data_IF_717037614634
#
_entry.id   IF_717037614634
#
_cell.length_a   1.000
_cell.length_b   1.000
_cell.length_c   1.000
_cell.angle_alpha   90.00
_cell.angle_beta   90.00
_cell.angle_gamma   90.00
#
_symmetry.space_group_name_H-M   'P 1'
#
loop_
_entity.id
_entity.type
_entity.pdbx_description
1 polymer ?
#
# COMPACT_ATOMS: atom_id res chain seq x y z
N UNK A 1 -12.30 -7.63 21.95
CA UNK A 1 -11.21 -9.04 21.37
C UNK A 1 -10.85 -9.65 22.38
N UNK A 2 -9.94 -9.35 22.83
CA UNK A 2 -9.97 -10.25 24.77
C UNK A 2 -10.63 -10.92 25.22
N UNK A 3 -11.17 -10.05 25.87
CA UNK A 3 -12.92 -10.62 26.52
C UNK A 3 -13.74 -12.06 25.28
N UNK A 4 -13.87 -11.18 24.29
CA UNK A 4 -14.50 -12.20 23.17
C UNK A 4 -13.89 -13.81 23.05
N UNK A 5 -12.52 -13.53 22.63
CA UNK A 5 -12.02 -14.73 22.96
C UNK A 5 -11.54 -15.53 24.52
N UNK A 6 -11.49 -14.70 25.54
CA UNK A 6 -11.74 -15.00 26.77
C UNK A 6 -13.09 -15.96 26.83
N UNK A 7 -14.37 -15.06 26.42
CA UNK A 7 -15.19 -15.62 26.40
C UNK A 7 -15.65 -16.67 25.64
N UNK A 8 -15.29 -17.18 24.36
CA UNK A 8 -15.22 -18.55 23.61
C UNK A 8 -14.50 -19.18 24.44
N UNK A 9 -13.23 -19.79 24.98
CA UNK A 9 -12.86 -20.30 26.24
C UNK A 9 -13.90 -20.94 27.00
N UNK A 10 -14.77 -19.99 27.39
CA UNK A 10 -15.28 -20.41 28.94
C UNK A 10 -16.23 -21.70 28.18
N UNK A 11 -17.00 -21.02 27.11
CA UNK A 11 -17.82 -22.25 26.30
C UNK A 11 -17.13 -23.33 25.81
N UNK A 12 -16.21 -24.05 25.97
CA UNK A 12 -15.15 -25.37 25.54
C UNK A 12 -15.30 -24.83 23.97
N UNK A 13 -14.96 -23.70 23.36
CA UNK A 13 -15.08 -23.82 22.05
C UNK A 13 -13.67 -24.17 21.36
N UNK A 14 -12.80 -24.64 22.44
CA UNK A 14 -11.14 -24.60 22.39
C UNK A 14 -10.96 -25.63 21.15
N UNK A 15 -11.76 -26.74 20.69
CA UNK A 15 -11.94 -27.22 19.35
C UNK A 15 -12.01 -26.72 18.53
N UNK A 16 -12.97 -25.24 18.57
CA UNK A 16 -13.02 -24.44 17.21
C UNK A 16 -11.87 -23.05 16.80
N UNK A 17 -10.77 -23.33 18.04
CA UNK A 17 -9.67 -22.88 18.29
C UNK A 17 -8.43 -23.70 18.01
N UNK A 18 -8.55 -24.62 17.40
CA UNK A 18 -7.68 -25.57 17.06
C UNK A 18 -7.35 -25.90 15.34
N UNK A 19 -8.38 -25.37 15.14
CA UNK A 19 -7.85 -25.27 13.12
C UNK A 19 -7.02 -24.06 12.65
N UNK A 20 -6.29 -24.60 11.88
CA UNK A 20 -5.60 -23.30 10.97
C UNK A 20 -6.81 -22.57 10.22
N UNK A 21 -7.80 -23.02 10.43
CA UNK A 21 -8.80 -22.05 9.63
C UNK A 21 -9.37 -20.55 10.54
N UNK A 22 -8.97 -20.93 11.66
CA UNK A 22 -9.10 -19.92 12.87
C UNK A 22 -8.28 -18.63 12.40
N UNK A 23 -6.93 -18.79 12.20
CA UNK A 23 -6.28 -17.87 12.05
C UNK A 23 -6.46 -17.12 10.36
N UNK A 24 -7.00 -17.73 9.45
CA UNK A 24 -7.46 -16.98 8.26
C UNK A 24 -8.60 -16.56 8.52
N UNK A 25 -9.60 -16.91 9.40
CA UNK A 25 -10.92 -15.97 10.17
C UNK A 25 -10.52 -14.66 11.00
N UNK A 26 -9.67 -14.80 11.67
CA UNK A 26 -8.97 -14.04 12.44
C UNK A 26 -8.36 -12.75 11.20
N UNK A 27 -8.24 -13.02 10.71
CA UNK A 27 -7.25 -12.10 9.76
C UNK A 27 -8.29 -11.38 8.56
N UNK A 28 -9.71 -11.91 8.43
CA UNK A 28 -9.95 -11.42 7.73
C UNK A 28 -11.17 -10.38 8.25
N UNK A 29 -10.75 -10.34 9.72
CA UNK A 29 -12.03 -9.24 10.56
C UNK A 29 -10.83 -8.34 11.38
N UNK A 30 -9.91 -8.85 12.01
CA UNK A 30 -9.31 -7.83 13.30
C UNK A 30 -7.59 -8.42 12.79
N UNK A 31 -7.01 -7.63 11.86
CA UNK A 31 -5.27 -8.31 11.69
C UNK A 31 -4.54 -7.49 13.09
N UNK A 32 -4.60 -7.39 13.84
CA UNK A 32 -4.30 -6.75 15.43
C UNK A 32 -2.97 -7.67 15.39
N UNK A 33 -1.75 -6.97 15.68
CA UNK A 33 -0.84 -8.10 16.29
C UNK A 33 -0.89 -8.61 17.65
N UNK A 34 -1.12 -7.80 18.62
CA UNK A 34 -1.70 -7.77 20.29
C UNK A 34 -2.68 -9.10 20.32
N UNK A 35 -3.56 -8.86 19.16
CA UNK A 35 -4.51 -10.28 19.30
C UNK A 35 -4.27 -11.62 18.31
N UNK A 36 -3.32 -11.52 17.59
CA UNK A 36 -2.67 -12.36 16.85
C UNK A 36 -1.63 -13.01 17.72
N UNK A 37 -0.61 -11.98 19.02
CA UNK A 37 0.01 -12.55 20.34
C UNK A 37 -0.82 -13.55 21.04
N UNK A 38 -1.69 -12.93 21.30
CA UNK A 38 -2.52 -13.63 22.37
C UNK A 38 -3.31 -15.02 21.71
N UNK A 39 -3.85 -14.77 20.39
CA UNK A 39 -3.97 -16.06 19.91
C UNK A 39 -2.64 -17.33 20.10
N UNK A 40 -1.81 -17.00 19.43
CA UNK A 40 -0.95 -17.97 19.85
C UNK A 40 -0.59 -18.04 20.84
N UNK A 41 -0.07 -17.30 22.07
CA UNK A 41 -0.32 -17.82 23.52
C UNK A 41 -1.33 -18.84 23.34
N UNK A 42 -2.44 -18.33 23.45
CA UNK A 42 -4.04 -20.01 23.39
C UNK A 42 -3.57 -21.12 23.07
N UNK A 43 -3.11 -21.18 21.40
CA UNK A 43 -3.07 -22.19 20.92
C UNK A 43 -1.70 -22.56 20.93
N UNK A 44 -1.08 -22.62 21.29
CA UNK A 44 0.72 -22.79 21.42
C UNK A 44 1.89 -22.23 20.18
N UNK A 45 2.61 -21.62 20.55
CA UNK A 45 3.69 -20.81 19.79
C UNK A 45 4.12 -22.67 19.05
N UNK A 46 4.47 -24.02 19.20
CA UNK A 46 5.33 -24.78 18.89
C UNK A 46 3.94 -25.53 17.67
N UNK A 47 2.60 -25.28 17.84
CA UNK A 47 2.10 -25.58 16.91
C UNK A 47 1.99 -24.41 15.63
N UNK A 48 2.13 -23.44 15.89
CA UNK A 48 1.63 -21.97 14.89
C UNK A 48 3.22 -22.65 14.09
N UNK A 49 4.48 -22.69 14.76
CA UNK A 49 5.19 -23.04 14.02
C UNK A 49 5.60 -24.14 13.29
N UNK A 50 4.76 -25.16 13.00
CA UNK A 50 4.71 -26.44 12.75
C UNK A 50 3.68 -25.48 11.19
N UNK A 51 3.38 -25.08 11.52
CA UNK A 51 2.16 -24.32 9.69
C UNK A 51 3.22 -24.53 8.69
N UNK A 52 2.74 -24.63 7.68
CA UNK A 52 3.25 -24.40 6.12
C UNK A 52 4.49 -23.47 6.20
N UNK A 53 5.44 -22.91 5.87
CA UNK A 53 6.12 -21.65 5.59
C UNK A 53 5.25 -20.73 5.10
N UNK A 54 4.45 -21.21 3.96
CA UNK A 54 3.52 -20.73 2.84
C UNK A 54 2.66 -19.88 3.96
N UNK A 55 1.80 -20.17 4.70
CA UNK A 55 0.51 -20.08 5.45
C UNK A 55 1.19 -18.96 6.30
N UNK A 56 2.52 -19.27 6.85
CA UNK A 56 2.77 -18.24 7.93
C UNK A 56 3.33 -17.28 6.94
N UNK A 57 3.90 -16.88 6.11
CA UNK A 57 4.17 -15.81 4.97
C UNK A 57 2.83 -15.14 5.07
N UNK A 58 1.70 -15.54 4.65
CA UNK A 58 0.58 -15.09 4.66
C UNK A 58 0.25 -14.45 5.72
N UNK A 59 0.16 -15.07 6.75
CA UNK A 59 -0.05 -14.44 8.13
C UNK A 59 0.52 -13.15 8.60
N UNK A 60 2.22 -13.61 8.60
CA UNK A 60 3.18 -12.31 8.63
C UNK A 60 2.54 -11.33 7.70
N UNK A 61 2.29 -11.27 6.35
CA UNK A 61 2.06 -10.23 5.51
C UNK A 61 0.67 -9.30 6.04
N UNK A 62 -0.15 -10.45 6.44
CA UNK A 62 -1.44 -9.73 6.91
C UNK A 62 -1.62 -9.11 8.23
N UNK A 63 -0.75 -9.30 8.63
CA UNK A 63 -0.08 -8.40 10.01
C UNK A 63 0.12 -7.31 10.00
N UNK A 64 1.48 -7.53 9.13
CA UNK A 64 2.54 -6.62 8.74
C UNK A 64 1.68 -5.15 8.15
N UNK A 65 0.79 -5.34 7.31
CA UNK A 65 -0.72 -4.33 6.81
C UNK A 65 -1.53 -3.91 8.00
N UNK A 66 -1.80 -5.28 7.98
CA UNK A 66 -3.10 -4.83 9.17
C UNK A 66 -3.30 -3.85 10.39
N UNK A 67 -1.64 -3.78 10.63
CA UNK A 67 -1.83 -3.56 12.24
C UNK A 67 -1.74 -1.79 11.83
N UNK A 68 -3.20 -1.78 12.72
CA UNK A 68 -3.82 -0.83 12.63
C UNK A 68 -2.83 1.22 13.09
N UNK A 69 -2.63 0.14 14.36
CA UNK A 69 -2.03 1.57 15.78
C UNK A 69 -0.79 1.47 16.44
N UNK A 70 -0.47 0.05 15.65
CA UNK A 70 1.21 -0.50 16.11
C UNK A 70 1.99 -0.33 15.49
N UNK A 71 3.66 0.59 16.01
CA UNK A 71 5.21 0.11 15.18
C UNK A 71 4.71 -1.57 15.38
N UNK A 72 5.54 -2.27 14.64
CA UNK A 72 5.80 -3.36 14.59
C UNK A 72 7.55 -3.28 14.86
N UNK A 73 7.92 -3.85 16.36
CA UNK A 73 9.03 -4.42 16.86
C UNK A 73 9.59 -5.32 15.46
N UNK A 74 11.01 -5.53 16.03
CA UNK A 74 11.84 -6.08 15.63
C UNK A 74 11.36 -7.69 16.16
N UNK A 75 10.89 -7.52 17.64
CA UNK A 75 10.49 -9.06 17.90
C UNK A 75 9.46 -9.62 17.81
N UNK A 76 8.35 -8.34 17.99
CA UNK A 76 7.32 -8.52 16.67
C UNK A 76 7.17 -9.76 15.71
N UNK A 77 8.46 -9.28 14.38
CA UNK A 77 8.87 -9.44 13.12
C UNK A 77 9.20 -11.51 13.45
N UNK A 78 10.00 -10.76 14.58
CA UNK A 78 11.02 -12.71 14.85
C UNK A 78 9.85 -13.40 15.34
N UNK A 79 9.10 -12.81 16.21
CA UNK A 79 7.77 -13.59 16.78
C UNK A 79 7.23 -14.28 15.66
N UNK A 80 6.72 -13.65 14.60
CA UNK A 80 5.41 -13.74 13.17
C UNK A 80 6.46 -14.19 12.38
N UNK A 81 7.49 -14.15 12.05
CA UNK A 81 8.36 -15.28 11.09
C UNK A 81 10.19 -15.48 11.45
N UNK A 82 10.05 -16.48 12.67
CA UNK A 82 11.08 -16.84 13.23
C UNK A 82 12.39 -16.69 12.42
N UNK A 83 12.28 -17.19 10.89
CA UNK A 83 13.20 -17.34 9.84
C UNK A 83 13.93 -15.26 9.80
N UNK A 84 13.16 -14.67 10.05
CA UNK A 84 14.02 -13.21 10.07
C UNK A 84 14.80 -13.09 11.11
N UNK A 85 14.96 -14.04 12.13
CA UNK A 85 16.02 -13.83 13.10
C UNK A 85 17.29 -14.10 12.12
N UNK A 86 17.37 -15.16 11.39
CA UNK A 86 18.99 -15.91 10.81
C UNK A 86 18.55 -15.76 9.01
N UNK A 87 18.46 -15.00 8.66
CA UNK A 87 17.53 -14.69 6.82
C UNK A 87 19.33 -14.94 6.55
N UNK A 88 18.59 -16.52 5.30
CA UNK A 88 19.51 -16.49 4.76
C UNK A 88 18.94 -16.31 2.89
N UNK A 89 19.86 -16.76 2.07
CA UNK A 89 19.37 -16.80 0.45
C UNK A 89 18.20 -18.06 0.21
N UNK A 90 18.69 -18.90 1.18
CA UNK A 90 17.57 -20.10 1.13
C UNK A 90 16.04 -19.30 1.43
N UNK A 91 16.08 -19.12 2.32
CA UNK A 91 14.97 -18.84 2.64
C UNK A 91 14.05 -18.14 1.89
N UNK A 92 14.91 -16.50 1.50
CA UNK A 92 14.47 -15.39 0.66
C UNK A 92 14.11 -16.29 -0.38
N UNK A 93 15.01 -16.70 -1.12
CA UNK A 93 14.70 -17.79 -2.16
C UNK A 93 13.19 -18.64 -2.36
N UNK A 94 12.73 -18.99 -1.18
CA UNK A 94 11.73 -19.94 -0.90
C UNK A 94 10.74 -19.35 -1.00
N UNK A 95 10.71 -17.98 -0.01
CA UNK A 95 9.62 -17.42 0.06
C UNK A 95 8.80 -16.55 -1.24
N UNK A 96 10.06 -16.54 -2.11
CA UNK A 96 9.53 -16.25 -3.36
C UNK A 96 8.75 -17.26 -4.61
N UNK A 97 8.86 -18.13 -4.18
CA UNK A 97 8.80 -19.22 -4.83
C UNK A 97 7.29 -19.56 -4.41
N UNK A 98 6.55 -19.25 -3.37
CA UNK A 98 5.29 -19.38 -2.88
C UNK A 98 4.16 -18.48 -3.58
N UNK A 99 4.52 -17.81 -4.47
CA UNK A 99 3.63 -16.95 -5.35
C UNK A 99 3.11 -15.78 -5.14
N UNK A 100 2.73 -15.81 -3.69
CA UNK A 100 1.84 -14.63 -3.48
C UNK A 100 2.64 -13.92 -1.72
N UNK A 101 3.79 -14.12 -1.28
CA UNK A 101 4.26 -13.26 -0.36
C UNK A 101 5.91 -13.60 0.10
N UNK A 102 6.47 -12.57 -0.68
CA UNK A 102 7.82 -12.46 -0.14
C UNK A 102 7.99 -12.07 0.86
N UNK A 103 9.56 -12.35 2.15
CA UNK A 103 9.55 -11.58 3.28
C UNK A 103 10.05 -10.04 2.52
N UNK A 104 10.77 -9.96 1.67
CA UNK A 104 11.46 -8.87 1.10
C UNK A 104 10.74 -8.11 0.53
N UNK A 105 9.10 -8.28 -0.04
CA UNK A 105 8.20 -7.60 -0.61
C UNK A 105 6.79 -7.14 0.97
N UNK A 106 7.21 -8.12 1.52
CA UNK A 106 6.56 -7.63 3.04
C UNK A 106 7.05 -6.80 3.98
N UNK A 107 8.11 -7.24 4.17
CA UNK A 107 9.18 -5.84 4.74
C UNK A 107 9.12 -4.16 4.32
N UNK A 108 9.43 -4.75 2.72
CA UNK A 108 9.42 -2.88 2.20
C UNK A 108 8.13 -2.34 2.47
N UNK A 109 6.69 -2.72 2.08
CA UNK A 109 5.77 -2.31 2.57
C UNK A 109 5.34 -2.08 4.04
N UNK A 110 5.89 -2.94 5.28
CA UNK A 110 5.87 -2.31 6.23
C UNK A 110 6.89 -1.53 6.87
N UNK A 111 8.14 -1.21 6.11
CA UNK A 111 8.88 0.07 6.60
C UNK A 111 8.35 1.32 5.74
N UNK A 112 7.28 1.20 4.67
CA UNK A 112 6.92 2.75 3.88
C UNK A 112 5.02 3.32 4.60
N UNK A 113 4.67 1.49 5.51
CA UNK A 113 3.67 2.22 6.07
C UNK A 113 4.14 3.10 7.46
N UNK A 114 4.70 2.11 8.19
CA UNK A 114 5.77 2.74 9.50
C UNK A 114 6.00 4.04 9.47
N UNK A 115 6.67 4.31 8.19
CA UNK A 115 7.73 5.92 8.21
C UNK A 115 6.61 7.04 7.45
N UNK A 116 5.36 6.52 7.13
CA UNK A 116 4.09 7.36 6.83
C UNK A 116 3.47 7.37 7.38
N UNK A 117 3.73 6.92 8.73
CA UNK A 117 2.73 6.98 10.01
C UNK A 117 3.65 7.76 11.17
N UNK A 118 4.73 8.03 11.38
CA UNK A 118 5.44 8.43 12.34
C UNK A 118 5.24 9.99 12.61
N UNK A 119 4.34 10.51 12.01
CA UNK A 119 4.07 11.78 12.13
C UNK A 119 3.29 12.64 13.69
N UNK A 120 2.53 11.82 14.24
CA UNK A 120 1.89 12.18 15.27
C UNK A 120 2.22 11.71 16.64
N UNK A 121 3.03 11.27 16.45
CA UNK A 121 4.39 11.15 18.24
C UNK A 121 5.41 11.02 17.63
N UNK A 122 5.78 11.97 18.84
CA UNK A 122 7.00 12.00 19.03
C UNK A 122 7.96 10.92 18.84
N UNK A 123 7.99 10.11 19.00
CA UNK A 123 8.45 8.84 19.26
C UNK A 123 9.37 8.10 18.81
N UNK A 124 10.03 7.29 18.72
CA UNK A 124 11.63 7.05 18.48
C UNK A 124 11.83 6.42 16.91
N UNK A 125 12.71 6.78 16.08
CA UNK A 125 13.61 6.11 14.85
C UNK A 125 14.21 5.01 15.17
N UNK A 126 13.67 4.36 16.05
CA UNK A 126 14.73 3.02 16.52
C UNK A 126 14.19 1.91 15.65
N UNK A 127 12.65 1.96 15.34
CA UNK A 127 12.06 0.75 14.84
C UNK A 127 12.55 1.44 13.34
N UNK A 128 12.06 2.25 12.94
CA UNK A 128 12.54 2.97 11.40
C UNK A 128 14.06 2.10 11.28
N UNK A 129 15.08 2.12 12.10
CA UNK A 129 16.95 1.60 12.04
C UNK A 129 16.15 -0.21 11.76
N UNK A 130 15.20 -0.55 12.92
CA UNK A 130 15.28 -2.24 12.47
C UNK A 130 15.21 -2.82 11.36
N UNK A 131 13.99 -1.56 10.90
CA UNK A 131 13.74 -2.33 9.69
C UNK A 131 14.27 -2.36 8.42
N UNK A 132 15.14 -0.90 7.93
CA UNK A 132 15.82 -0.86 7.24
C UNK A 132 17.18 -1.98 7.44
N UNK A 133 17.63 -1.86 8.82
CA UNK A 133 18.55 -3.33 9.38
C UNK A 133 18.25 -4.65 8.66
N UNK A 134 16.71 -5.15 8.54
CA UNK A 134 16.01 -6.05 7.80
C UNK A 134 16.62 -6.12 6.73
N UNK A 135 16.27 -4.94 6.17
CA UNK A 135 15.91 -5.39 4.74
C UNK A 135 17.15 -4.96 3.61
N UNK A 136 17.86 -4.57 4.44
CA UNK A 136 19.44 -4.23 4.02
C UNK A 136 20.23 -5.72 4.09
N UNK A 137 20.20 -6.70 4.91
CA UNK A 137 20.22 -7.92 4.79
C UNK A 137 19.79 -9.06 4.13
N UNK A 138 18.02 -8.56 3.43
CA UNK A 138 17.72 -9.00 2.63
C UNK A 138 18.26 -8.40 0.93
N UNK A 139 18.25 -7.50 0.66
CA UNK A 139 19.05 -7.06 0.03
C UNK A 139 20.31 -7.18 -0.57
N UNK A 140 21.27 -7.72 0.42
CA UNK A 140 22.41 -8.46 0.57
C UNK A 140 22.81 -9.95 0.18
N UNK A 141 21.30 -10.20 0.36
CA UNK A 141 21.73 -11.77 0.35
C UNK A 141 21.07 -12.13 -0.87
N UNK A 142 19.99 -11.26 -1.67
CA UNK A 142 18.84 -11.73 -2.51
C UNK A 142 18.82 -10.46 -3.30
N UNK A 143 19.27 -9.57 -4.13
CA UNK A 143 19.35 -8.43 -4.38
C UNK A 143 17.73 -8.87 -6.10
N UNK A 144 17.90 -9.91 -6.28
CA UNK A 144 17.09 -10.14 -7.02
C UNK A 144 15.37 -10.01 -6.36
N UNK A 145 15.27 -9.83 -5.21
CA UNK A 145 14.41 -9.34 -4.65
C UNK A 145 13.75 -8.00 -4.82
N UNK A 146 14.47 -7.32 -5.31
CA UNK A 146 14.36 -6.12 -5.32
C UNK A 146 13.44 -5.67 -6.57
N UNK A 147 13.11 -6.52 -7.78
CA UNK A 147 12.44 -6.66 -8.85
C UNK A 147 11.22 -7.98 -8.59
N UNK A 148 11.44 -8.55 -7.85
CA UNK A 148 10.13 -9.67 -7.74
C UNK A 148 8.69 -9.10 -8.01
N UNK A 149 8.47 -10.05 -9.21
CA UNK A 149 6.75 -9.56 -9.37
C UNK A 149 6.01 -10.68 -8.40
N UNK A 150 5.49 -10.20 -7.95
CA UNK A 150 4.26 -10.77 -7.00
C UNK A 150 3.18 -10.68 -7.37
N UNK A 151 2.02 -11.71 -7.78
CA UNK A 151 0.27 -11.17 -7.14
C UNK A 151 0.12 -10.93 -5.95
N UNK A 152 -0.98 -9.91 -6.65
CA UNK A 152 -1.15 -9.35 -5.47
C UNK A 152 -2.58 -9.10 -5.43
N UNK A 153 -3.66 -9.11 -4.28
CA UNK A 153 -5.14 -8.97 -4.16
C UNK A 153 -5.24 -8.00 -2.96
N UNK A 154 -5.35 -6.80 -3.04
CA UNK A 154 -5.65 -5.97 -1.84
C UNK A 154 -6.88 -5.91 -1.21
N UNK A 155 -8.34 -5.97 -1.79
CA UNK A 155 -9.56 -6.63 -1.62
C UNK A 155 -10.07 -8.16 -1.94
N UNK A 156 -10.75 -8.64 -1.35
CA UNK A 156 -11.46 -10.22 -1.99
C UNK A 156 -12.42 -9.94 -3.47
N UNK A 157 -12.54 -8.52 -3.82
CA UNK A 157 -13.10 -8.24 -4.74
C UNK A 157 -12.24 -7.30 -6.23
N UNK A 158 -10.99 -7.34 -6.22
CA UNK A 158 -10.29 -6.24 -6.43
C UNK A 158 -9.16 -7.67 -7.52
N UNK A 159 -9.29 -7.42 -8.49
CA UNK A 159 -8.55 -8.22 -9.48
C UNK A 159 -6.92 -8.20 -9.40
N UNK A 160 -6.61 -9.50 -8.87
CA UNK A 160 -5.00 -9.79 -8.73
C UNK A 160 -3.73 -8.91 -9.72
N UNK A 161 -3.06 -8.41 -9.41
CA UNK A 161 -2.07 -7.05 -9.36
C UNK A 161 -0.32 -7.85 -9.51
N UNK A 162 0.14 -8.05 -10.61
CA UNK A 162 1.42 -8.67 -10.41
C UNK A 162 2.06 -7.27 -10.53
N UNK A 163 3.14 -7.30 -9.31
CA UNK A 163 4.03 -6.01 -9.24
C UNK A 163 4.68 -6.25 -8.47
N UNK A 164 6.14 -5.14 -8.93
CA UNK A 164 7.41 -4.99 -8.06
C UNK A 164 7.11 -4.77 -6.85
N UNK A 165 7.76 -5.02 -5.22
CA UNK A 165 7.83 -3.98 -4.24
C UNK A 165 7.66 -2.54 -4.34
N UNK A 166 8.25 -1.85 -5.44
CA UNK A 166 8.25 -0.64 -5.20
C UNK A 166 6.94 0.22 -6.26
N UNK A 167 6.11 -1.01 -7.38
CA UNK A 167 5.42 -0.62 -7.63
C UNK A 167 3.82 -0.51 -6.36
N UNK A 168 4.03 -1.39 -5.99
CA UNK A 168 3.37 -1.85 -4.78
C UNK A 168 3.26 -1.25 -3.73
N UNK A 169 4.14 -0.04 -3.46
CA UNK A 169 4.36 0.54 -2.31
C UNK A 169 3.36 1.81 -3.05
N UNK A 170 3.84 2.20 -4.18
CA UNK A 170 3.14 3.77 -4.65
C UNK A 170 1.17 3.21 -4.59
N UNK A 171 1.45 2.03 -4.89
CA UNK A 171 -0.52 1.77 -4.79
C UNK A 171 -0.82 1.67 -3.54
N UNK A 172 -0.08 1.40 -2.11
CA UNK A 172 -0.48 1.45 -1.11
C UNK A 172 -0.26 2.35 -0.55
N UNK A 173 0.61 3.07 -0.86
CA UNK A 173 0.61 4.37 0.17
C UNK A 173 -0.10 5.35 0.74
N UNK A 174 -0.98 5.62 -0.65
CA UNK A 174 -2.73 6.28 -0.41
C UNK A 174 -3.52 5.32 0.78
N UNK A 175 -3.92 4.01 0.57
CA UNK A 175 -4.34 3.42 1.49
C UNK A 175 -4.02 3.28 2.81
N UNK A 176 -2.33 3.17 3.24
CA UNK A 176 -2.04 3.58 4.12
C UNK A 176 -2.85 5.28 5.65
N UNK A 177 -3.54 5.75 4.60
CA UNK A 177 -3.31 7.13 5.23
C UNK A 177 -4.93 7.08 4.95
N UNK A 178 -6.07 6.53 4.97
CA UNK A 178 -7.42 6.69 5.18
C UNK A 178 -8.27 7.13 5.74
N UNK A 179 -7.70 6.11 7.16
CA UNK A 179 -8.51 6.85 8.24
C UNK A 179 -8.20 8.38 8.93
N UNK A 180 -7.14 9.40 8.20
CA UNK A 180 -7.26 10.57 8.69
C UNK A 180 -7.38 11.68 7.59
N UNK A 181 -8.54 11.43 6.89
CA UNK A 181 -8.48 12.51 5.40
C UNK A 181 -10.02 12.72 5.69
N UNK A 182 -10.90 12.67 7.50
CA UNK A 182 -11.64 13.73 7.76
C UNK A 182 -11.03 15.58 8.21
N UNK A 183 -11.31 16.20 7.14
CA UNK A 183 -10.91 17.45 7.47
C UNK A 183 -9.86 17.98 6.86
N UNK A 184 -9.79 17.45 5.10
CA UNK A 184 -8.90 18.45 4.09
C UNK A 184 -7.27 18.33 4.46
N UNK A 185 -6.42 17.86 4.69
CA UNK A 185 -5.39 17.97 5.09
C UNK A 185 -4.51 17.48 4.00
N UNK A 186 -4.38 18.21 2.81
CA UNK A 186 -4.05 17.44 1.39
C UNK A 186 -1.99 17.40 1.54
N UNK A 187 -1.66 18.42 2.40
CA UNK A 187 -0.44 18.49 2.36
C UNK A 187 -0.01 17.46 3.23
N UNK A 188 -0.45 17.17 4.49
CA UNK A 188 -0.31 16.06 5.30
C UNK A 188 -0.38 14.50 4.52
N UNK A 189 -1.21 14.22 3.90
CA UNK A 189 -1.40 13.17 2.83
C UNK A 189 -0.21 12.98 1.92
N UNK A 190 0.46 13.96 1.18
CA UNK A 190 1.15 13.96 0.41
C UNK A 190 2.82 14.12 1.01
N UNK A 191 2.71 14.74 2.15
CA UNK A 191 4.30 14.43 3.24
C UNK A 191 4.15 13.19 3.47
N UNK A 192 3.11 12.44 3.85
CA UNK A 192 3.46 11.03 4.61
C UNK A 192 4.04 10.22 3.43
N UNK A 193 3.01 10.18 2.42
CA UNK A 193 3.87 9.74 0.96
C UNK A 193 5.10 9.39 0.66
N UNK A 194 5.54 11.06 0.53
CA UNK A 194 6.92 11.46 0.36
C UNK A 194 8.05 10.51 1.70
N UNK A 195 7.67 11.09 2.61
CA UNK A 195 8.70 10.14 4.02
C UNK A 195 8.28 8.67 3.59
N UNK A 196 7.69 8.15 3.44
CA UNK A 196 7.35 6.47 2.93
C UNK A 196 8.35 6.42 1.73
N UNK A 197 8.15 6.29 0.47
CA UNK A 197 8.96 6.72 -0.21
C UNK A 197 10.68 7.12 -0.11
N UNK A 198 10.81 8.18 0.66
CA UNK A 198 12.09 8.51 1.12
C UNK A 198 12.77 7.69 1.76
N UNK A 199 11.88 6.70 2.76
CA UNK A 199 12.69 5.90 3.82
C UNK A 199 12.91 4.76 2.75
N UNK A 200 12.13 4.07 1.98
CA UNK A 200 12.66 3.33 0.97
C UNK A 200 13.23 3.40 0.05
N UNK A 201 14.06 5.14 -0.81
CA UNK A 201 14.85 5.21 -1.40
C UNK A 201 16.44 5.50 -0.34
N UNK A 202 16.08 5.54 1.01
CA UNK A 202 17.41 5.44 1.76
C UNK A 202 18.07 4.05 2.22
N UNK A 203 17.21 3.43 2.32
CA UNK A 203 17.16 1.67 2.09
C UNK A 203 18.24 1.35 1.01
N UNK A 204 17.44 1.53 -0.36
CA UNK A 204 18.32 1.47 -1.52
C UNK A 204 19.76 2.05 -1.64
N UNK A 205 19.69 3.28 -1.60
CA UNK A 205 21.11 4.00 -1.15
C UNK A 205 22.16 3.42 -0.35
N UNK A 206 21.28 3.11 1.07
CA UNK A 206 22.39 2.42 1.88
C UNK A 206 23.21 1.25 1.56
N UNK A 207 22.31 0.71 1.21
CA UNK A 207 22.83 -0.56 0.24
C UNK A 207 24.03 -0.70 -0.99
N UNK A 208 23.99 0.57 -1.11
CA UNK A 208 24.81 0.44 -2.77
C UNK A 208 24.12 0.77 -3.87
N UNK A 209 22.68 0.45 -4.07
CA UNK A 209 21.84 0.42 -5.04
C UNK A 209 21.97 1.69 -6.09
N UNK A 210 22.33 1.67 -7.29
CA UNK A 210 22.08 2.89 -8.29
C UNK A 210 21.05 2.86 -8.63
N UNK A 211 20.32 4.85 -7.41
CA UNK A 211 18.73 4.68 -8.20
C UNK A 211 18.47 5.23 -9.55
N UNK A 212 19.53 5.53 -10.12
CA UNK A 212 19.33 5.85 -11.57
C UNK A 212 18.70 4.67 -12.62
N UNK A 213 19.77 3.57 -12.20
CA UNK A 213 19.70 1.95 -13.21
C UNK A 213 18.65 1.67 -12.23
N UNK A 214 18.14 1.63 -11.09
CA UNK A 214 16.65 0.99 -10.23
C UNK A 214 15.68 1.98 -11.08
N UNK A 215 15.48 3.03 -11.23
CA UNK A 215 14.12 3.57 -11.70
C UNK A 215 14.22 3.20 -13.19
N UNK A 216 15.24 3.39 -13.89
CA UNK A 216 15.09 2.62 -15.32
C UNK A 216 14.59 0.80 -15.70
N UNK A 217 14.93 0.44 -14.65
CA UNK A 217 14.41 -0.95 -14.39
C UNK A 217 13.15 -0.90 -14.00
N UNK A 218 12.71 -0.32 -13.20
CA UNK A 218 11.25 -0.25 -12.32
C UNK A 218 10.36 0.30 -13.63
N UNK A 219 10.91 1.41 -15.05
CA UNK A 219 10.20 1.89 -15.46
C UNK A 219 9.88 0.95 -17.10
N UNK A 220 11.03 -0.12 -17.27
CA UNK A 220 10.52 -1.27 -18.37
C UNK A 220 9.94 -2.37 -17.74
N UNK A 221 9.81 -2.27 -16.52
CA UNK A 221 8.66 -3.45 -16.18
C UNK A 221 7.56 -3.00 -15.74
N UNK A 222 6.92 -1.16 -15.74
CA UNK A 222 6.06 -0.99 -15.82
C UNK A 222 5.22 -1.32 -17.46
N UNK A 223 7.01 -0.52 -18.45
CA UNK A 223 6.58 -0.50 -20.22
C UNK A 223 6.23 -1.80 -20.16
N UNK A 224 7.10 -2.64 -20.05
CA UNK A 224 6.74 -4.28 -21.12
C UNK A 224 6.11 -4.71 -20.05
N UNK A 225 5.83 -5.36 -19.12
CA UNK A 225 5.08 -6.04 -18.15
C UNK A 225 3.79 -5.82 -18.03
N UNK A 226 2.95 -7.01 -18.14
CA UNK A 226 1.10 -6.99 -17.85
C UNK A 226 0.62 -6.62 -16.96
N UNK A 227 1.72 -5.35 -15.87
CA UNK A 227 1.62 -4.37 -14.67
C UNK A 227 1.01 -3.60 -14.69
N UNK A 228 0.79 -2.72 -15.59
CA UNK A 228 0.66 -1.10 -15.51
C UNK A 228 -0.63 -0.80 -16.16
N UNK A 229 -1.74 -1.18 -16.93
CA UNK A 229 -2.33 -0.76 -17.85
C UNK A 229 -3.63 -0.33 -16.67
N UNK A 230 -3.35 0.08 -15.55
CA UNK A 230 -4.40 0.80 -14.83
C UNK A 230 -3.66 1.82 -13.69
N UNK A 231 -4.27 3.11 -14.23
CA UNK A 231 -3.64 4.11 -13.44
C UNK A 231 -3.45 3.93 -12.23
N UNK A 232 -3.03 4.36 -11.83
CA UNK A 232 -2.48 4.44 -9.47
C UNK A 232 -4.24 5.02 -9.16
N UNK A 233 -5.17 4.72 -9.42
CA UNK A 233 -6.90 5.06 -9.27
C UNK A 233 -6.98 4.42 -7.81
N UNK A 234 -6.48 5.07 -6.27
CA UNK A 234 -7.04 5.05 -5.07
C UNK A 234 -8.17 5.51 -4.89
N UNK A 235 -9.17 5.05 -4.61
CA UNK A 235 -10.25 4.96 -4.32
C UNK A 235 -10.50 4.53 -3.07
N UNK A 236 -11.02 6.09 -2.84
CA UNK A 236 -11.34 6.26 -1.12
C UNK A 236 -12.18 6.65 -0.61
N UNK A 237 -13.16 5.58 -0.20
CA UNK A 237 -15.10 5.13 -0.15
C UNK A 237 -15.36 6.03 -1.54
N UNK A 238 -15.86 6.93 -0.82
CA UNK A 238 -17.08 7.50 -2.23
C UNK A 238 -16.41 9.03 -2.22
N UNK A 239 -15.43 9.36 -1.77
CA UNK A 239 -15.51 10.49 -1.52
C UNK A 239 -13.95 11.08 -2.03
N UNK A 240 -12.68 10.33 -1.96
CA UNK A 240 -11.71 10.76 -2.40
C UNK A 240 -10.64 10.03 -3.59
N UNK A 241 -10.13 10.95 -4.13
CA UNK A 241 -9.45 9.91 -5.77
C UNK A 241 -8.26 10.81 -5.85
N UNK A 242 -6.92 9.47 -5.92
CA UNK A 242 -5.85 10.39 -5.79
C UNK A 242 -5.32 9.72 -7.17
N UNK A 243 -4.51 10.37 -8.01
CA UNK A 243 -3.90 9.54 -8.91
C UNK A 243 -2.41 9.96 -9.19
N UNK A 244 -1.74 9.17 -9.23
CA UNK A 244 0.24 9.17 -9.86
C UNK A 244 -0.13 9.84 -11.07
N UNK A 245 0.42 11.10 -11.42
CA UNK A 245 0.48 11.45 -13.07
C UNK A 245 2.01 11.17 -13.74
N UNK A 246 2.61 10.65 -12.93
CA UNK A 246 4.36 10.80 -13.07
C UNK A 246 5.21 10.73 -11.87
N UNK A 247 6.72 10.04 -12.25
CA UNK A 247 7.53 9.88 -11.56
C UNK A 247 8.88 10.50 -12.20
N UNK A 248 9.46 11.25 -11.42
CA UNK A 248 10.78 11.85 -11.79
C UNK A 248 11.54 11.00 -10.99
N UNK A 249 12.90 10.21 -11.50
CA UNK A 249 14.38 9.64 -10.76
C UNK A 249 15.07 10.53 -11.33
N UNK A 250 16.49 9.90 -10.13
CA UNK A 250 17.39 10.23 -10.49
C UNK A 250 18.51 9.48 -9.47
N UNK A 251 20.00 10.15 -9.82
CA UNK A 251 20.81 9.34 -8.94
C UNK A 251 20.57 9.49 -7.22
N UNK A 252 20.27 10.59 -7.09
CA UNK A 252 20.04 10.71 -5.72
C UNK A 252 18.88 10.61 -5.12
N UNK A 253 18.46 10.42 -3.83
CA UNK A 253 16.95 10.24 -3.30
C UNK A 253 16.26 11.63 -3.97
N UNK A 254 17.38 12.65 -3.50
CA UNK A 254 16.66 14.16 -3.73
C UNK A 254 16.13 14.14 -5.46
N UNK A 255 16.48 13.96 -6.48
CA UNK A 255 15.88 13.65 -7.48
C UNK A 255 14.47 12.70 -7.72
N UNK A 256 14.55 12.26 -6.83
CA UNK A 256 12.67 11.61 -7.01
C UNK A 256 12.01 12.54 -6.34
N UNK A 257 10.68 12.56 -7.25
CA UNK A 257 9.47 13.30 -6.97
C UNK A 257 8.69 12.13 -7.75
N UNK A 258 7.34 12.33 -6.77
CA UNK A 258 6.16 11.80 -7.08
C UNK A 258 5.14 12.41 -7.53
N UNK A 259 4.85 13.05 -8.38
CA UNK A 259 3.38 13.89 -9.16
C UNK A 259 2.15 13.53 -8.61
N UNK A 260 1.63 13.63 -8.30
CA UNK A 260 0.11 12.81 -7.49
C UNK A 260 -0.62 14.34 -8.19
N UNK A 261 -2.34 13.87 -8.31
CA UNK A 261 -3.22 14.82 -8.15
C UNK A 261 -4.57 14.24 -7.22
N UNK A 262 -5.28 15.25 -6.91
CA UNK A 262 -6.62 14.96 -6.68
C UNK A 262 -7.29 14.80 -7.98
N UNK A 263 -8.28 13.98 -8.27
CA UNK A 263 -8.44 13.51 -9.45
C UNK A 263 -10.31 14.52 -9.14
N UNK A 264 -10.63 15.62 -8.62
CA UNK A 264 -11.50 16.56 -8.58
C UNK A 264 -10.89 17.45 -9.47
N UNK A 265 -9.45 17.68 -9.55
CA UNK A 265 -8.81 19.00 -10.24
C UNK A 265 -8.80 18.62 -11.65
N UNK A 266 -8.87 17.31 -12.17
CA UNK A 266 -8.94 16.99 -13.43
C UNK A 266 -10.23 17.18 -14.03
N UNK A 267 -11.55 17.38 -13.20
CA UNK A 267 -12.21 17.67 -14.03
C UNK A 267 -12.40 19.54 -14.29
N UNK A 268 -11.76 20.03 -13.44
CA UNK A 268 -11.70 21.19 -14.07
C UNK A 268 -11.25 21.31 -15.06
N UNK A 269 -10.13 20.59 -14.95
CA UNK A 269 -9.40 20.68 -17.09
C UNK A 269 -10.90 20.40 -17.88
N UNK A 270 -11.64 19.34 -17.72
CA UNK A 270 -12.83 18.89 -17.97
C UNK A 270 -13.96 20.13 -18.50
N UNK A 271 -13.74 20.74 -17.97
CA UNK A 271 -14.84 21.63 -16.88
C UNK A 271 -14.93 22.82 -17.65
N UNK A 272 -13.53 23.20 -18.31
CA UNK A 272 -12.89 24.44 -18.65
C UNK A 272 -12.68 24.27 -20.34
N UNK A 273 -12.31 22.95 -20.19
CA UNK A 273 -12.21 22.40 -21.92
C UNK A 273 -13.82 22.69 -22.58
N UNK A 274 -14.82 22.14 -21.62
CA UNK A 274 -16.41 22.27 -22.18
C UNK A 274 -16.96 23.77 -22.21
N UNK A 275 -16.58 24.53 -20.74
CA UNK A 275 -16.07 26.03 -21.23
C UNK A 275 -15.49 26.29 -22.73
N UNK A 276 -14.84 26.30 -22.89
CA UNK A 276 -14.05 26.46 -24.44
C UNK A 276 -14.37 25.77 -25.56
N UNK A 277 -15.32 25.12 -25.37
CA UNK A 277 -15.69 24.26 -26.61
C UNK A 277 -16.75 25.08 -27.28
N UNK A 278 -17.82 25.25 -26.10
CA UNK A 278 -19.04 25.92 -26.22
C UNK A 278 -18.81 27.06 -26.28
N UNK A 279 -18.89 27.39 -27.59
CA UNK A 279 -19.39 28.89 -28.52
C UNK A 279 -21.08 28.94 -28.63
N UNK A 280 -21.47 28.24 -27.71
CA UNK A 280 -22.98 27.73 -28.64
C UNK A 280 -23.84 27.61 -26.69
N UNK A 281 -24.74 28.22 -26.66
CA UNK A 281 -26.24 28.41 -25.89
C UNK A 281 -26.30 27.21 -24.81
N UNK A 282 -25.25 26.83 -24.29
CA UNK A 282 -25.27 25.73 -23.07
C UNK A 282 -25.36 26.68 -21.37
N UNK A 283 -26.97 26.43 -21.46
CA UNK A 283 -27.45 26.84 -20.40
C UNK A 283 -26.32 26.80 -18.56
N UNK A 284 -25.74 27.26 -18.06
CA UNK A 284 -24.76 27.26 -17.23
C UNK A 284 -25.59 26.30 -16.07
N UNK A 285 -25.14 25.21 -15.34
CA UNK A 285 -25.87 24.26 -14.27
C UNK A 285 -25.97 25.45 -13.04
N UNK A 286 -27.18 25.85 -13.07
CA UNK A 286 -27.31 26.84 -11.44
C UNK A 286 -27.65 28.18 -12.53
N UNK A 287 -28.39 28.02 -13.59
CA UNK A 287 -29.06 28.98 -14.16
C UNK A 287 -30.39 29.07 -14.42
N UNK A 288 -30.95 27.83 -13.28
CA UNK A 288 -32.42 27.23 -12.93
C UNK A 288 -33.13 28.47 -12.43
N UNK A 289 -33.95 29.14 -13.18
CA UNK A 289 -35.16 29.36 -12.47
C UNK A 289 -35.94 28.97 -11.25
N UNK A 290 -35.59 29.18 -9.94
CA UNK A 290 -36.32 28.73 -8.99
C UNK A 290 -37.71 28.35 -9.12
N UNK A 291 -37.52 27.06 -9.79
CA UNK A 291 -39.18 26.72 -9.55
C UNK A 291 -39.14 25.21 -8.47
N UNK A 292 -38.82 26.02 -7.49
CA UNK A 292 -39.27 25.01 -6.15
C UNK A 292 -40.32 24.42 -5.37
N UNK A 293 -40.33 22.77 -6.53
CA UNK A 293 -41.48 21.53 -6.29
C UNK A 293 -40.59 20.54 -4.97
N UNK A 294 -40.54 21.41 -3.88
CA UNK A 294 -40.48 20.62 -2.77
C UNK A 294 -41.04 19.40 -2.21
N UNK A 295 -41.18 18.16 -3.14
CA UNK A 295 -42.27 17.26 -2.79
C UNK A 295 -41.41 15.73 -2.40
N UNK A 296 -40.11 15.35 -3.28
CA UNK A 296 -39.35 13.89 -3.24
C UNK A 296 -38.10 13.86 -2.56
N UNK A 297 -37.89 13.52 -1.32
CA UNK A 297 -36.91 12.80 -0.73
C UNK A 297 -37.34 11.44 -1.10
N UNK A 298 -36.44 11.36 -2.35
CA UNK A 298 -36.36 9.48 -2.13
C UNK A 298 -34.69 9.17 -1.51
N UNK A 299 -35.12 8.03 -1.06
CA UNK A 299 -34.11 7.61 -0.43
C UNK A 299 -33.12 6.68 -0.91
N UNK A 300 -33.78 6.56 -2.35
CA UNK A 300 -32.94 5.72 -3.39
C UNK A 300 -31.77 6.93 -3.49
N UNK A 301 -30.53 6.22 -3.13
CA UNK A 301 -29.34 7.25 -3.09
C UNK A 301 -29.12 6.48 -4.95
N UNK A 302 -29.90 6.90 -6.14
CA UNK A 302 -29.21 6.17 -7.06
C UNK A 302 -27.99 5.80 -7.10
N UNK A 303 -27.31 4.26 -7.14
CA UNK A 303 -26.29 3.67 -6.98
C UNK A 303 -26.04 4.65 -8.63
N UNK A 304 -24.99 5.54 -8.80
CA UNK A 304 -24.32 6.28 -9.66
C UNK A 304 -23.72 4.74 -10.69
N UNK A 305 -23.98 4.35 -11.88
CA UNK A 305 -23.64 3.26 -12.18
C UNK A 305 -21.89 3.06 -12.27
N UNK A 306 -21.41 2.21 -10.97
CA UNK A 306 -19.92 1.92 -10.78
C UNK A 306 -19.19 1.52 -11.56
N UNK A 307 -19.90 1.09 -12.80
CA UNK A 307 -19.46 0.38 -14.12
C UNK A 307 -18.88 1.72 -14.86
N UNK A 308 -19.33 2.63 -14.75
CA UNK A 308 -18.85 3.37 -16.67
C UNK A 308 -17.77 4.03 -16.45
N UNK A 309 -16.96 4.37 -14.79
CA UNK A 309 -15.57 4.88 -14.61
C UNK A 309 -14.70 3.45 -15.11
N UNK A 310 -14.68 2.76 -14.70
CA UNK A 310 -13.80 1.23 -15.00
C UNK A 310 -13.73 0.97 -16.62
N UNK A 311 -14.02 2.19 -17.31
CA UNK A 311 -13.81 1.83 -19.11
C UNK A 311 -13.43 3.60 -19.57
N UNK A 312 -13.52 4.45 -18.46
CA UNK A 312 -12.27 5.51 -19.46
C UNK A 312 -10.75 5.27 -19.27
N UNK A 313 -10.46 5.52 -20.28
CA UNK A 313 -8.59 5.19 -21.04
C UNK A 313 -8.01 6.25 -20.02
N UNK A 314 -6.75 5.04 -19.35
CA UNK A 314 -5.61 5.83 -18.26
C UNK A 314 -4.78 6.17 -19.26
N UNK A 315 -4.66 7.84 -18.62
CA UNK A 315 -3.38 8.56 -18.81
C UNK A 315 -2.21 7.61 -18.93
N UNK A 316 -1.57 7.80 -19.74
CA UNK A 316 -0.37 6.81 -19.12
C UNK A 316 0.77 7.42 -18.27
N UNK A 317 1.22 6.36 -17.01
CA UNK A 317 1.89 7.15 -16.09
C UNK A 317 3.50 7.98 -16.66
N UNK A 318 3.67 9.37 -16.30
CA UNK A 318 4.53 9.85 -16.92
C UNK A 318 5.76 9.43 -16.51
N UNK A 319 7.05 8.97 -17.03
CA UNK A 319 8.33 8.42 -16.08
C UNK A 319 9.29 9.73 -17.08
N UNK A 320 9.84 10.40 -15.86
CA UNK A 320 10.71 11.49 -16.21
C UNK A 320 12.21 11.20 -15.53
N UNK A 321 13.38 10.70 -16.37
CA UNK A 321 15.19 11.25 -15.89
C UNK A 321 14.98 12.53 -15.71
N UNK A 322 16.20 12.77 -14.05
CA UNK A 322 16.17 14.04 -13.92
C UNK A 322 17.80 14.11 -14.57
N UNK A 323 17.35 15.19 -15.22
CA UNK A 323 18.79 15.91 -16.01
C UNK A 323 18.85 17.06 -15.22
N UNK A 324 20.29 17.12 -14.44
CA UNK A 324 20.38 18.53 -14.14
C UNK A 324 20.88 19.28 -15.35
N UNK A 325 20.15 20.81 -15.33
CA UNK A 325 20.42 21.67 -16.27
C UNK A 325 21.71 21.89 -16.18
N UNK A 326 22.69 21.35 -17.33
CA UNK A 326 23.81 22.00 -17.73
C UNK A 326 23.56 23.48 -18.18
N UNK A 327 24.37 24.50 -17.27
CA UNK A 327 24.36 26.12 -17.73
C UNK A 327 24.78 26.03 -19.16
N UNK A 328 24.30 26.71 -20.11
CA UNK A 328 24.84 27.16 -21.43
C UNK A 328 25.98 27.18 -21.26
N UNK A 329 26.71 26.43 -22.14
CA UNK A 329 28.67 26.63 -22.41
C UNK A 329 28.47 28.14 -22.82
#
# INVERSE_FOLDING_TARGET
MHTALVELSKYGLDDFLEGPEVFDIYFEEFPAIKGFRLLLEYTGRRRYQSFPFRKRLQHFRTIVWGAPDGQLSLDDLHFLLPETKNLTIDVLMSSRSTGYCSIFHTLACGLVRQTAKSYEIDREPMSQIQWCGLLRTCLQLDPAGLYHLEEFKFYRYTPARIQTPFSFLLELAPHFIFGFISGGRWPSFFQRIQRGTSAWLDVLTLNGTDLLDYGRKERRLHDEGPIFRQAYHVNFDMSLRVRLLGITYGKSKDDWRFWWVDEYEHYVGDFWEMVHQVDLDVKVPGSWVDECDYDHYSPYREERPRGKWSSEEHMPLIWSEHREVKAPL
#
